data_IF_022377620524
#
_entry.id   IF_022377620524
#
_cell.length_a   1.000
_cell.length_b   1.000
_cell.length_c   1.000
_cell.angle_alpha   90.00
_cell.angle_beta   90.00
_cell.angle_gamma   90.00
#
_symmetry.space_group_name_H-M   'P 1'
#
loop_
_entity.id
_entity.type
_entity.pdbx_description
1 polymer ?
#
# COMPACT_ATOMS: atom_id res chain seq x y z
N UNK A 1 18.04 -6.34 -1.62
CA UNK A 1 16.87 -6.80 -1.32
C UNK A 1 16.21 -4.99 -1.76
N UNK A 2 14.95 -5.01 -1.43
CA UNK A 2 14.13 -3.63 -2.02
C UNK A 2 14.53 -2.87 -1.32
N UNK A 3 14.52 -3.11 0.26
CA UNK A 3 14.91 -1.88 0.86
C UNK A 3 16.10 -1.38 0.99
N UNK A 4 17.33 -2.49 0.88
CA UNK A 4 18.18 -1.47 0.41
C UNK A 4 18.61 -0.33 -1.03
N UNK A 5 18.32 -1.32 -2.03
CA UNK A 5 17.72 -0.10 -3.22
C UNK A 5 17.01 1.03 -2.90
N UNK A 6 16.02 1.18 -2.40
CA UNK A 6 15.54 1.93 -1.54
C UNK A 6 16.43 3.19 -0.83
N UNK A 7 17.10 2.79 0.01
CA UNK A 7 17.31 3.77 1.33
C UNK A 7 18.90 3.60 0.72
N UNK A 8 19.41 3.31 -0.26
CA UNK A 8 20.78 3.70 -1.23
C UNK A 8 20.39 5.03 -2.00
N UNK A 9 18.85 5.11 -2.67
CA UNK A 9 18.29 6.13 -3.14
C UNK A 9 17.69 7.41 -2.47
N UNK A 10 17.30 6.48 -1.38
CA UNK A 10 17.01 7.81 0.43
C UNK A 10 18.31 8.88 0.65
N UNK A 11 19.00 7.68 0.42
CA UNK A 11 20.60 8.41 0.84
C UNK A 11 21.48 9.44 -0.21
N UNK A 12 20.63 8.96 -1.32
CA UNK A 12 21.61 9.89 -2.82
C UNK A 12 23.06 9.11 -2.90
N UNK A 13 23.05 7.69 -2.14
CA UNK A 13 24.34 6.63 -2.60
C UNK A 13 24.28 5.59 -3.22
N UNK A 14 24.80 4.98 -3.61
CA UNK A 14 25.41 4.07 -4.62
C UNK A 14 25.48 2.91 -3.99
N UNK A 15 24.90 1.89 -4.36
CA UNK A 15 24.93 0.54 -3.81
C UNK A 15 25.83 0.04 -3.91
N UNK A 16 27.44 0.08 -2.86
CA UNK A 16 28.69 0.07 -3.17
C UNK A 16 28.52 -2.02 -3.60
N UNK A 17 29.92 -2.19 -4.46
CA UNK A 17 29.25 -3.99 -4.95
C UNK A 17 30.27 -4.66 -3.95
N UNK A 18 30.13 -4.48 -2.52
CA UNK A 18 30.79 -5.19 -1.68
C UNK A 18 29.78 -5.44 -0.66
N UNK A 19 28.83 -6.20 -0.87
CA UNK A 19 27.31 -6.19 -0.11
C UNK A 19 27.38 -7.40 1.48
N UNK A 20 27.45 -6.69 2.24
CA UNK A 20 27.64 -7.54 3.53
C UNK A 20 28.54 -7.50 4.05
N UNK A 21 29.35 -6.46 4.66
CA UNK A 21 30.48 -6.55 5.42
C UNK A 21 29.75 -7.24 6.90
N UNK A 22 30.31 -7.43 7.69
CA UNK A 22 30.01 -7.98 9.18
C UNK A 22 29.07 -6.50 10.33
N UNK A 23 27.28 -6.90 9.77
CA UNK A 23 26.76 -5.72 10.55
C UNK A 23 25.93 -5.01 9.84
N UNK A 24 26.17 -4.48 8.91
CA UNK A 24 25.59 -3.36 8.18
C UNK A 24 25.17 -3.89 6.78
N UNK A 25 24.53 -2.95 6.20
CA UNK A 25 23.74 -3.21 4.01
C UNK A 25 24.45 -2.20 3.71
N UNK A 26 25.03 -0.92 3.73
CA UNK A 26 25.84 0.37 3.21
C UNK A 26 26.41 1.54 3.59
N UNK A 27 26.55 2.20 3.16
CA UNK A 27 27.35 3.60 3.58
C UNK A 27 26.79 4.53 3.07
N UNK A 28 26.85 5.55 3.76
CA UNK A 28 26.35 6.51 3.58
C UNK A 28 26.66 7.56 2.97
N UNK A 29 26.71 8.52 2.68
CA UNK A 29 27.94 9.84 2.03
C UNK A 29 28.69 10.13 2.81
N UNK A 30 28.38 10.34 4.18
CA UNK A 30 29.72 10.73 5.13
C UNK A 30 30.63 9.40 5.27
N UNK A 31 30.20 7.82 4.64
CA UNK A 31 31.11 6.89 5.27
C UNK A 31 30.88 6.45 6.24
N UNK A 32 29.56 6.40 6.97
CA UNK A 32 28.43 5.37 8.36
C UNK A 32 28.20 4.20 8.12
N UNK A 33 28.46 3.94 8.18
CA UNK A 33 28.02 1.93 8.63
C UNK A 33 26.34 2.11 8.66
N UNK A 34 25.37 1.67 7.69
CA UNK A 34 23.69 1.76 7.45
C UNK A 34 23.62 0.09 7.75
N UNK A 35 22.64 -0.16 8.83
CA UNK A 35 21.83 -1.35 8.70
C UNK A 35 20.36 -0.86 8.09
N UNK A 36 19.95 -1.50 7.58
CA UNK A 36 18.10 -1.52 6.91
C UNK A 36 17.76 -2.57 7.20
N UNK A 37 16.74 -2.47 8.26
CA UNK A 37 15.40 -3.40 8.32
C UNK A 37 14.48 -3.34 7.35
N UNK A 38 13.65 -3.91 6.66
CA UNK A 38 12.55 -4.25 5.96
C UNK A 38 11.10 -4.68 6.84
N UNK A 39 10.23 -4.51 7.15
CA UNK A 39 8.99 -4.75 8.06
C UNK A 39 7.60 -4.03 6.95
N UNK A 40 6.77 -5.27 6.88
CA UNK A 40 5.57 -5.48 6.11
C UNK A 40 4.82 -4.85 7.22
N UNK A 41 4.88 -5.83 8.74
CA UNK A 41 3.67 -5.45 9.32
C UNK A 41 4.12 -4.54 10.70
N UNK A 42 3.33 -3.94 11.17
CA UNK A 42 3.23 -2.42 11.56
C UNK A 42 3.91 -3.06 13.41
N UNK A 43 4.35 -4.38 13.97
CA UNK A 43 4.46 -4.65 14.97
C UNK A 43 5.70 -4.53 15.84
N UNK A 44 6.80 -4.25 15.05
CA UNK A 44 7.77 -3.38 15.49
C UNK A 44 9.20 -4.79 14.74
N UNK A 45 10.24 -4.42 15.13
CA UNK A 45 11.44 -5.26 14.49
C UNK A 45 12.86 -5.28 15.37
N UNK A 46 13.15 -6.12 15.28
CA UNK A 46 14.50 -6.97 16.05
C UNK A 46 15.71 -6.51 15.59
N UNK A 47 16.69 -6.22 16.49
CA UNK A 47 18.32 -6.30 15.89
C UNK A 47 18.95 -7.00 16.79
N UNK A 48 19.94 -7.70 16.35
CA UNK A 48 20.81 -8.30 16.60
C UNK A 48 22.19 -7.76 17.77
N UNK A 49 21.95 -7.85 19.00
CA UNK A 49 22.41 -7.22 20.20
C UNK A 49 24.27 -7.62 19.60
N UNK A 50 24.29 -8.82 19.42
CA UNK A 50 25.48 -9.13 19.16
C UNK A 50 26.07 -7.83 17.68
N UNK A 51 25.56 -7.43 16.79
CA UNK A 51 26.41 -6.88 15.70
C UNK A 51 25.58 -5.43 15.40
N UNK A 52 24.68 -4.86 16.62
CA UNK A 52 24.48 -3.31 16.23
C UNK A 52 25.17 -2.79 16.91
N UNK A 53 26.36 -2.66 17.63
CA UNK A 53 27.71 -1.73 17.65
C UNK A 53 28.12 -1.34 16.82
N UNK A 54 28.25 -2.62 15.54
CA UNK A 54 29.29 -2.64 14.48
C UNK A 54 28.18 -1.71 13.41
N UNK A 55 27.51 -0.58 13.88
CA UNK A 55 26.20 0.33 12.38
C UNK A 55 26.14 1.54 13.57
N UNK A 56 26.63 2.78 12.96
CA UNK A 56 26.67 3.82 12.80
C UNK A 56 25.10 4.38 12.80
N UNK A 57 24.22 4.12 11.71
CA UNK A 57 23.05 4.79 12.11
C UNK A 57 21.87 3.25 11.39
N UNK A 58 20.82 3.62 12.04
CA UNK A 58 19.69 2.66 11.50
C UNK A 58 18.51 2.67 10.76
N UNK A 59 17.64 2.64 9.05
CA UNK A 59 17.01 2.69 9.00
C UNK A 59 15.83 1.89 8.95
N UNK A 60 14.90 1.77 8.88
CA UNK A 60 13.67 0.99 9.02
C UNK A 60 12.91 1.64 7.95
N UNK A 61 12.81 0.23 6.90
CA UNK A 61 11.93 0.76 6.21
C UNK A 61 10.33 -0.26 6.04
N UNK A 62 9.61 0.42 6.01
CA UNK A 62 8.01 -0.23 5.71
C UNK A 62 7.16 0.18 4.51
N UNK A 63 7.19 -1.41 4.24
CA UNK A 63 6.50 -2.05 3.10
C UNK A 63 5.11 -2.00 2.85
N UNK A 64 4.28 -1.28 3.12
CA UNK A 64 2.16 -1.10 2.90
C UNK A 64 2.01 -2.29 1.89
N UNK A 65 1.58 -3.10 2.46
CA UNK A 65 0.81 -4.27 1.18
C UNK A 65 -0.51 -4.55 0.62
N UNK A 66 -0.72 -3.40 1.54
CA UNK A 66 -2.83 -3.04 1.13
C UNK A 66 -2.62 -2.94 0.03
N UNK A 67 -4.28 -3.94 -0.66
CA UNK A 67 -4.29 -4.46 -1.91
C UNK A 67 -4.58 -3.70 -3.38
N UNK A 68 -3.89 -2.33 -3.63
CA UNK A 68 -3.62 -1.39 -4.51
C UNK A 68 -2.82 -0.40 -4.47
N UNK A 69 -1.43 -0.30 -3.87
CA UNK A 69 -0.78 1.11 -3.33
C UNK A 69 0.75 0.18 -2.76
N UNK A 70 1.70 -0.21 -3.26
CA UNK A 70 2.36 -0.63 -2.73
C UNK A 70 3.36 0.95 -2.75
N UNK A 71 3.29 0.97 -1.12
CA UNK A 71 4.52 1.93 -0.55
C UNK A 71 5.26 1.68 0.23
N UNK A 72 6.34 2.50 -0.10
CA UNK A 72 7.89 2.01 1.06
C UNK A 72 8.16 3.30 1.24
N UNK A 73 8.11 3.34 2.51
CA UNK A 73 8.79 4.42 3.27
C UNK A 73 9.49 4.21 4.62
N UNK A 74 10.22 5.02 4.87
CA UNK A 74 11.36 5.31 5.66
C UNK A 74 10.36 5.65 7.18
N UNK A 75 10.42 4.94 8.04
CA UNK A 75 9.58 4.98 9.23
C UNK A 75 10.41 5.01 10.65
N UNK A 76 11.73 5.05 10.47
CA UNK A 76 12.92 5.00 11.52
C UNK A 76 14.41 5.25 10.99
N UNK A 77 15.16 6.31 11.33
CA UNK A 77 16.04 7.13 11.08
C UNK A 77 16.69 7.78 12.09
N UNK A 78 17.72 7.05 12.40
CA UNK A 78 18.52 7.43 13.33
C UNK A 78 19.95 7.04 13.80
N UNK A 79 20.11 7.03 14.95
CA UNK A 79 21.64 6.75 15.25
C UNK A 79 21.68 5.21 16.10
N UNK A 80 22.76 4.52 16.05
CA UNK A 80 22.72 3.71 16.67
C UNK A 80 22.05 3.97 18.62
N UNK A 81 22.81 5.16 18.83
CA UNK A 81 22.72 5.69 20.37
C UNK A 81 21.41 6.00 20.22
N UNK A 82 20.66 6.33 19.43
CA UNK A 82 19.20 7.07 19.64
C UNK A 82 18.42 5.75 19.78
N UNK A 83 19.15 4.96 19.02
CA UNK A 83 18.22 3.37 18.78
C UNK A 83 17.89 2.98 20.30
N UNK A 84 19.46 2.81 20.84
CA UNK A 84 18.83 2.23 22.55
C UNK A 84 18.67 2.94 23.44
N UNK A 85 18.15 4.04 22.78
CA UNK A 85 17.44 5.14 24.28
C UNK A 85 15.89 4.46 23.93
N UNK A 86 15.35 4.13 22.80
CA UNK A 86 13.93 3.70 22.44
C UNK A 86 13.48 2.69 22.19
N UNK A 87 14.54 1.48 22.09
CA UNK A 87 14.59 0.50 22.15
C UNK A 87 14.17 -0.23 23.39
N UNK A 88 13.23 -1.57 23.42
CA UNK A 88 13.53 -2.33 24.40
C UNK A 88 14.85 -2.97 24.78
N UNK A 89 14.62 -3.34 26.43
CA UNK A 89 16.02 -3.85 26.73
C UNK A 89 16.09 -5.54 25.79
N UNK A 90 17.25 -5.81 25.78
CA UNK A 90 17.56 -7.16 24.54
C UNK A 90 16.87 -7.90 25.54
N UNK A 91 16.09 -9.27 24.43
CA UNK A 91 15.89 -10.43 25.17
C UNK A 91 16.08 -11.11 24.61
N UNK A 92 17.17 -12.07 24.74
CA UNK A 92 17.80 -13.37 23.88
C UNK A 92 18.49 -13.01 22.64
N UNK A 93 19.26 -11.84 23.09
CA UNK A 93 20.39 -11.10 22.24
C UNK A 93 19.72 -10.62 21.16
N UNK A 94 18.46 -10.29 21.04
CA UNK A 94 17.79 -9.26 20.60
C UNK A 94 16.98 -8.28 20.95
N UNK A 95 16.95 -7.12 20.10
CA UNK A 95 16.61 -5.67 20.90
C UNK A 95 15.69 -5.28 19.76
N UNK A 96 14.82 -5.21 20.63
CA UNK A 96 13.24 -4.66 19.82
C UNK A 96 12.94 -3.02 19.71
N UNK A 97 12.67 -2.74 18.79
CA UNK A 97 12.50 -1.44 18.26
C UNK A 97 10.48 -1.15 18.18
N UNK A 98 9.83 -1.15 18.93
CA UNK A 98 8.83 -1.15 18.91
C UNK A 98 7.82 0.11 17.69
N UNK A 99 6.69 0.06 17.41
CA UNK A 99 5.83 0.43 16.78
C UNK A 99 5.66 1.82 16.81
N UNK A 100 5.42 1.62 18.52
CA UNK A 100 5.34 3.35 18.78
C UNK A 100 6.33 4.54 18.84
N UNK A 101 7.34 3.97 18.97
CA UNK A 101 9.19 4.85 18.63
C UNK A 101 9.27 4.86 16.99
N UNK A 102 8.45 4.34 15.90
CA UNK A 102 8.25 4.87 15.04
C UNK A 102 7.53 5.80 14.35
N UNK A 103 7.90 6.52 13.02
CA UNK A 103 6.87 7.20 12.46
C UNK A 103 6.30 6.86 11.06
N UNK A 104 4.88 6.48 11.46
CA UNK A 104 3.72 5.69 10.42
C UNK A 104 3.41 6.47 10.04
N UNK A 105 3.35 6.90 8.15
CA UNK A 105 2.40 7.88 7.48
C UNK A 105 1.12 7.53 8.14
N UNK A 106 0.45 8.10 8.74
CA UNK A 106 -1.06 8.15 8.75
C UNK A 106 -1.55 7.48 7.67
N UNK A 107 -2.16 6.60 7.92
CA UNK A 107 -3.12 6.14 7.03
C UNK A 107 -4.26 6.65 6.63
N UNK A 108 -4.34 7.63 5.28
CA UNK A 108 -4.96 8.78 5.27
C UNK A 108 -6.34 7.96 5.31
N UNK A 109 -7.43 7.88 6.02
CA UNK A 109 -8.56 7.34 5.45
C UNK A 109 -9.18 7.95 4.39
N UNK A 110 -9.58 6.73 3.52
CA UNK A 110 -10.24 6.93 2.42
C UNK A 110 -11.27 8.17 1.94
N UNK A 111 -11.50 8.71 2.89
CA UNK A 111 -11.96 9.93 3.25
C UNK A 111 -11.17 11.34 2.27
N UNK A 112 -10.04 11.84 2.49
CA UNK A 112 -9.15 12.73 1.95
C UNK A 112 -8.36 12.51 0.79
N UNK A 113 -9.21 12.69 -0.07
CA UNK A 113 -9.29 12.75 -1.74
C UNK A 113 -7.88 12.30 -2.15
N UNK A 114 -7.72 11.00 -3.12
CA UNK A 114 -6.81 10.73 -4.22
C UNK A 114 -7.64 11.68 -4.89
N UNK A 115 -6.78 12.54 -5.97
CA UNK A 115 -7.30 13.33 -6.75
C UNK A 115 -7.21 12.19 -8.05
N UNK A 116 -8.30 11.25 -8.08
CA UNK A 116 -8.53 9.92 -8.93
C UNK A 116 -8.67 10.32 -10.54
N UNK A 117 -8.60 11.87 -10.84
CA UNK A 117 -9.27 12.62 -11.80
C UNK A 117 -10.69 12.43 -12.12
N UNK A 118 -11.12 12.98 -13.13
CA UNK A 118 -12.83 13.83 -12.98
C UNK A 118 -13.29 12.31 -13.28
N UNK A 119 -14.79 12.23 -12.81
CA UNK A 119 -15.31 11.10 -13.25
C UNK A 119 -15.80 10.89 -14.58
N UNK A 120 -15.50 9.96 -15.09
CA UNK A 120 -15.73 9.67 -16.68
C UNK A 120 -17.26 8.71 -16.96
N UNK A 121 -17.64 7.79 -15.45
CA UNK A 121 -18.36 7.09 -16.00
C UNK A 121 -19.43 6.57 -14.51
N UNK A 122 -20.39 6.31 -14.48
CA UNK A 122 -20.78 6.05 -13.06
C UNK A 122 -21.43 4.84 -13.12
N UNK A 123 -21.98 4.00 -11.72
CA UNK A 123 -23.03 2.76 -12.40
C UNK A 123 -23.78 2.76 -10.55
N UNK A 124 -24.68 3.08 -10.75
CA UNK A 124 -25.74 3.08 -9.12
C UNK A 124 -26.80 2.06 -9.53
N UNK A 125 -26.35 1.30 -7.96
CA UNK A 125 -27.19 0.27 -7.47
C UNK A 125 -27.74 0.19 -6.33
N UNK A 126 -29.38 -0.04 -6.32
CA UNK A 126 -29.96 1.01 -5.19
C UNK A 126 -29.22 1.92 -4.17
N UNK A 127 -29.09 1.92 -3.27
CA UNK A 127 -28.22 2.98 -2.32
C UNK A 127 -26.46 3.06 -2.83
N UNK A 128 -26.01 2.64 -3.52
CA UNK A 128 -24.34 2.26 -3.70
C UNK A 128 -24.20 2.71 -5.33
N UNK A 129 -23.54 4.04 -5.00
CA UNK A 129 -23.13 4.80 -6.53
C UNK A 129 -21.49 4.20 -7.04
N UNK A 130 -21.03 3.67 -7.68
CA UNK A 130 -19.65 3.21 -8.53
C UNK A 130 -18.98 4.69 -9.42
N UNK A 131 -18.40 4.68 -9.00
CA UNK A 131 -17.51 6.07 -9.86
C UNK A 131 -16.41 5.70 -10.57
N UNK A 132 -16.09 5.70 -12.19
CA UNK A 132 -14.92 5.50 -12.77
C UNK A 132 -14.47 6.68 -13.04
N UNK A 133 -13.03 6.81 -12.74
CA UNK A 133 -12.21 8.17 -12.92
C UNK A 133 -11.60 7.81 -14.09
N UNK A 134 -11.22 9.23 -14.83
CA UNK A 134 -10.17 9.21 -15.93
C UNK A 134 -8.84 8.29 -15.84
N UNK A 135 -8.65 7.99 -14.85
CA UNK A 135 -7.16 7.77 -14.26
C UNK A 135 -7.58 5.92 -14.36
N UNK A 136 -8.62 5.30 -14.95
CA UNK A 136 -9.26 3.68 -14.54
C UNK A 136 -9.35 3.47 -13.14
N UNK A 137 -9.49 4.48 -12.15
CA UNK A 137 -9.72 3.86 -11.02
C UNK A 137 -11.21 4.09 -10.55
N UNK A 138 -11.43 3.37 -9.46
CA UNK A 138 -13.01 3.28 -8.87
C UNK A 138 -12.98 3.51 -7.39
N UNK A 139 -14.65 4.48 -7.48
CA UNK A 139 -14.71 4.83 -5.71
C UNK A 139 -16.22 4.31 -6.09
N UNK A 140 -16.27 4.32 -4.77
CA UNK A 140 -18.00 4.07 -4.36
C UNK A 140 -18.67 4.75 -3.02
N UNK A 141 -19.33 5.37 -3.36
CA UNK A 141 -20.66 5.86 -2.21
C UNK A 141 -21.72 5.00 -1.84
N UNK A 142 -21.88 5.19 -0.60
CA UNK A 142 -23.17 4.55 0.30
C UNK A 142 -23.93 5.46 0.89
N UNK A 143 -24.91 5.69 -0.03
CA UNK A 143 -26.14 6.49 0.72
C UNK A 143 -25.34 7.78 0.65
N UNK A 144 -24.04 8.36 -0.19
CA UNK A 144 -23.25 9.71 -0.13
C UNK A 144 -22.24 9.20 0.17
N UNK A 145 -22.04 8.39 1.34
CA UNK A 145 -20.68 8.55 2.04
C UNK A 145 -19.78 7.74 1.58
N UNK A 146 -18.27 7.81 1.60
CA UNK A 146 -16.96 6.96 0.64
C UNK A 146 -17.10 5.79 1.38
N UNK A 147 -17.02 4.56 0.52
CA UNK A 147 -16.78 3.22 0.85
C UNK A 147 -15.95 2.60 0.63
N UNK A 148 -15.26 1.00 1.06
CA UNK A 148 -14.30 0.69 -0.04
C UNK A 148 -14.97 0.13 -1.29
N UNK A 149 -14.77 0.49 -2.32
CA UNK A 149 -15.03 -0.07 -3.43
C UNK A 149 -15.23 -1.57 -3.82
N UNK A 150 -13.93 -2.09 -3.40
CA UNK A 150 -13.87 -3.13 -4.15
C UNK A 150 -15.04 -3.98 -3.09
N UNK A 151 -15.01 -4.41 -2.28
CA UNK A 151 -16.30 -5.02 -1.59
C UNK A 151 -17.26 -4.81 -2.37
N UNK A 152 -18.16 -3.46 -2.65
CA UNK A 152 -18.99 -3.56 -3.51
C UNK A 152 -18.75 -4.38 -4.99
N UNK A 153 -17.75 -3.91 -5.48
CA UNK A 153 -17.40 -4.45 -6.51
C UNK A 153 -17.35 -6.05 -6.93
N UNK A 154 -16.84 -6.53 -5.54
CA UNK A 154 -17.04 -8.15 -6.25
C UNK A 154 -18.26 -8.83 -5.33
N UNK A 155 -19.21 -8.22 -4.54
CA UNK A 155 -20.71 -8.47 -4.65
C UNK A 155 -21.25 -8.26 -6.20
N UNK A 156 -20.86 -7.46 -6.41
CA UNK A 156 -21.65 -6.84 -8.01
C UNK A 156 -21.19 -8.27 -8.95
N UNK A 157 -20.13 -8.76 -8.84
CA UNK A 157 -19.28 -9.37 -9.81
C UNK A 157 -20.21 -10.88 -9.31
N UNK A 158 -20.01 -11.17 -8.27
CA UNK A 158 -20.85 -12.14 -8.42
C UNK A 158 -22.15 -12.42 -8.20
N UNK A 159 -22.98 -11.47 -7.91
CA UNK A 159 -24.44 -11.36 -8.42
C UNK A 159 -24.92 -11.27 -9.93
N UNK A 160 -23.97 -11.03 -10.41
CA UNK A 160 -23.35 -10.85 -11.73
C UNK A 160 -23.05 -12.48 -12.35
N UNK A 161 -22.82 -13.60 -11.70
CA UNK A 161 -22.23 -14.82 -12.15
C UNK A 161 -20.60 -14.63 -12.77
N UNK A 162 -19.93 -13.13 -12.75
CA UNK A 162 -19.03 -12.88 -13.79
C UNK A 162 -17.81 -13.63 -12.93
N UNK A 163 -16.82 -14.25 -13.86
CA UNK A 163 -15.61 -15.24 -13.40
C UNK A 163 -14.36 -14.68 -12.71
N UNK A 164 -14.38 -15.32 -11.50
CA UNK A 164 -12.86 -14.88 -11.00
C UNK A 164 -11.77 -14.65 -11.82
N UNK A 165 -10.50 -13.34 -11.72
CA UNK A 165 -9.17 -13.07 -12.47
C UNK A 165 -7.93 -13.61 -11.20
N UNK A 166 -6.90 -13.94 -12.37
CA UNK A 166 -6.02 -14.55 -11.36
C UNK A 166 -5.44 -12.90 -10.95
N UNK A 167 -6.34 -11.66 -11.38
CA UNK A 167 -6.05 -10.33 -10.24
C UNK A 167 -7.11 -9.85 -9.89
N UNK A 168 -7.70 -9.78 -8.81
CA UNK A 168 -9.03 -9.22 -8.06
C UNK A 168 -8.70 -7.60 -7.67
N UNK A 169 -7.82 -7.24 -8.32
CA UNK A 169 -7.54 -5.59 -7.94
C UNK A 169 -8.83 -4.89 -7.88
N UNK A 170 -9.45 -3.85 -7.38
CA UNK A 170 -10.32 -2.82 -7.19
C UNK A 170 -10.50 -2.19 -8.67
N UNK A 171 -9.45 -2.02 -9.57
CA UNK A 171 -9.54 -1.78 -10.93
C UNK A 171 -9.95 -2.73 -11.75
N UNK A 172 -9.61 -4.21 -11.38
CA UNK A 172 -9.48 -5.10 -12.36
C UNK A 172 -10.97 -5.67 -12.83
N UNK A 173 -11.76 -5.68 -10.81
CA UNK A 173 -12.99 -5.80 -10.65
C UNK A 173 -14.03 -4.84 -11.11
N UNK A 174 -13.60 -3.07 -11.33
CA UNK A 174 -14.42 -2.23 -11.83
C UNK A 174 -14.30 -2.50 -12.93
N UNK A 175 -13.48 -2.78 -13.90
CA UNK A 175 -13.28 -2.63 -15.61
C UNK A 175 -14.13 -4.33 -15.76
N UNK A 176 -14.30 -5.11 -15.23
CA UNK A 176 -15.07 -6.42 -15.66
C UNK A 176 -16.42 -5.80 -15.35
N UNK A 177 -17.24 -5.50 -14.22
CA UNK A 177 -17.94 -4.75 -13.81
C UNK A 177 -18.76 -4.43 -14.64
N UNK A 178 -18.19 -3.01 -15.38
CA UNK A 178 -18.57 -2.07 -16.07
C UNK A 178 -18.41 -2.15 -17.60
N UNK A 179 -17.48 -3.33 -17.40
CA UNK A 179 -17.68 -3.65 -18.98
C UNK A 179 -18.92 -5.02 -19.56
N UNK A 180 -19.36 -5.67 -18.74
CA UNK A 180 -20.23 -6.62 -18.61
C UNK A 180 -21.85 -5.36 -18.81
N UNK A 181 -21.70 -4.31 -17.86
CA UNK A 181 -22.65 -3.23 -17.51
C UNK A 181 -23.05 -3.01 -19.00
N UNK A 182 -21.97 -2.53 -19.69
CA UNK A 182 -22.24 -1.69 -21.32
C UNK A 182 -22.43 -2.70 -22.22
N UNK A 183 -22.15 -3.97 -22.08
CA UNK A 183 -22.37 -5.03 -23.03
C UNK A 183 -23.95 -5.55 -23.05
N UNK A 184 -24.62 -5.44 -21.76
CA UNK A 184 -26.21 -5.17 -21.83
C UNK A 184 -27.11 -4.12 -22.06
N UNK A 185 -26.49 -2.90 -22.59
CA UNK A 185 -27.04 -1.81 -23.05
C UNK A 185 -28.07 -1.98 -23.96
N UNK A 186 -28.19 -2.92 -24.87
CA UNK A 186 -29.11 -3.40 -26.01
C UNK A 186 -29.86 -4.09 -25.46
N UNK A 187 -31.07 -4.25 -24.57
CA UNK A 187 -32.17 -5.00 -25.00
C UNK A 187 -33.02 -3.99 -24.38
N UNK A 188 -34.44 -3.62 -25.26
CA UNK A 188 -35.31 -3.26 -24.76
C UNK A 188 -35.90 -2.34 -24.32
N UNK A 189 -36.21 -1.09 -24.83
CA UNK A 189 -37.24 -0.17 -25.06
C UNK A 189 -37.89 -0.73 -26.43
N UNK A 190 -39.44 -1.53 -25.81
CA UNK A 190 -40.42 -1.61 -26.66
C UNK A 190 -41.18 -0.25 -26.59
N UNK A 191 -41.92 -0.23 -27.46
CA UNK A 191 -42.94 1.22 -27.39
C UNK A 191 -44.32 0.93 -27.16
N UNK A 192 -44.75 1.72 -26.50
CA UNK A 192 -46.24 1.13 -25.84
C UNK A 192 -46.90 1.53 -27.87
N UNK A 193 -48.01 0.52 -28.21
CA UNK A 193 -48.90 0.64 -29.10
C UNK A 193 -50.02 -0.40 -29.37
N UNK A 194 -51.25 0.81 -28.33
CA UNK A 194 -52.23 0.44 -28.64
C UNK A 194 -52.59 -0.42 -30.31
N UNK A 195 -53.51 -1.23 -29.68
CA UNK A 195 -54.65 -1.17 -31.16
C UNK A 195 -55.96 -2.41 -30.83
N UNK A 196 -56.74 -1.87 -30.25
CA UNK A 196 -58.46 -2.67 -30.96
C UNK A 196 -58.33 -4.09 -30.91
#
# INVERSE_FOLDING_TARGET
MIGEAFVADYLGVKLTSTNNERGFDLLDSDGLRVSVKTITTSTGVAFNEATIDLVDRVIVVWIDTAEDQLAIEVVFDASTEQLMQVAKAPYRGKRRLMRNAMTFPKRISTTDRFDVGSVVDTYQHGNVLIRRHATGSFTALVNGDPQPARQLLLAMRDEMGLPDKATNTTRSLGAQVFSHLRGESFSEASPSGENE
#
